data_IF_727085078501
#
_entry.id   IF_727085078501
#
_cell.length_a   1.000
_cell.length_b   1.000
_cell.length_c   1.000
_cell.angle_alpha   90.00
_cell.angle_beta   90.00
_cell.angle_gamma   90.00
#
_symmetry.space_group_name_H-M   'P 1'
#
loop_
_entity.id
_entity.type
_entity.pdbx_description
1 polymer ?
#
# COMPACT_ATOMS: atom_id res chain seq x y z
N UNK A 1 0.25 25.29 -39.93
CA UNK A 1 0.79 25.15 -38.68
C UNK A 1 -0.21 25.09 -37.77
N UNK A 2 -1.51 25.03 -37.69
CA UNK A 2 -2.21 24.67 -36.18
C UNK A 2 -2.59 23.57 -36.22
N UNK A 3 -2.29 22.50 -37.24
CA UNK A 3 -3.22 21.00 -37.30
C UNK A 3 -1.65 20.46 -36.69
N UNK A 4 -0.39 20.84 -37.24
CA UNK A 4 0.56 20.30 -36.50
C UNK A 4 1.08 19.90 -35.00
N UNK A 5 0.38 21.39 -34.43
CA UNK A 5 0.72 21.60 -32.71
C UNK A 5 -0.35 20.47 -32.14
N UNK A 6 -1.47 20.02 -32.67
CA UNK A 6 -2.72 19.63 -32.28
C UNK A 6 -2.74 18.48 -32.41
N UNK A 7 -2.31 17.90 -33.32
CA UNK A 7 -1.56 16.37 -33.53
C UNK A 7 -0.45 15.69 -32.96
N UNK A 8 0.90 16.92 -32.66
CA UNK A 8 1.86 16.61 -31.47
C UNK A 8 1.01 16.54 -29.94
N UNK A 9 0.61 17.59 -29.82
CA UNK A 9 -0.27 17.67 -28.74
C UNK A 9 -0.96 16.36 -28.05
N UNK A 10 -1.53 15.97 -28.63
CA UNK A 10 -2.07 14.56 -28.96
C UNK A 10 -1.27 13.07 -28.81
N UNK A 11 -0.36 13.20 -29.19
CA UNK A 11 0.63 12.05 -29.28
C UNK A 11 1.10 12.36 -27.77
N UNK A 12 1.89 13.53 -27.24
CA UNK A 12 2.00 13.74 -25.89
C UNK A 12 1.44 13.34 -24.90
N UNK A 13 -0.05 13.58 -24.96
CA UNK A 13 -1.42 13.05 -24.26
C UNK A 13 -1.29 11.55 -24.18
N UNK A 14 -1.80 11.20 -25.34
CA UNK A 14 -1.30 9.90 -25.29
C UNK A 14 -0.41 9.03 -24.62
N UNK A 15 1.41 9.70 -25.02
CA UNK A 15 2.24 8.96 -24.19
C UNK A 15 2.18 9.03 -22.83
N UNK A 16 1.42 10.29 -22.14
CA UNK A 16 1.46 10.10 -20.92
C UNK A 16 0.43 9.31 -19.87
N UNK A 17 -0.32 9.04 -20.67
CA UNK A 17 -1.62 8.05 -20.24
C UNK A 17 -0.96 7.13 -20.09
N UNK A 18 -0.35 6.47 -21.33
CA UNK A 18 0.21 5.18 -21.67
C UNK A 18 1.59 4.52 -20.34
N UNK A 19 1.95 5.76 -20.21
CA UNK A 19 2.87 5.44 -19.18
C UNK A 19 2.87 5.52 -17.52
N UNK A 20 1.38 6.43 -17.53
CA UNK A 20 0.55 6.06 -16.32
C UNK A 20 -0.05 4.55 -15.67
N UNK A 21 -0.03 3.67 -17.10
CA UNK A 21 -0.49 2.62 -16.78
C UNK A 21 0.79 1.66 -16.52
N UNK A 22 1.65 2.12 -16.46
CA UNK A 22 3.20 1.26 -16.72
C UNK A 22 3.62 1.67 -15.12
N UNK A 23 3.25 2.68 -14.36
CA UNK A 23 3.65 2.67 -13.45
C UNK A 23 3.68 2.02 -12.20
N UNK A 24 4.95 1.69 -11.66
CA UNK A 24 5.12 0.50 -10.69
C UNK A 24 4.06 0.82 -9.58
N UNK A 25 3.35 -0.41 -9.02
CA UNK A 25 2.51 0.45 -7.58
C UNK A 25 2.86 0.96 -6.37
N UNK A 26 2.65 1.70 -5.62
CA UNK A 26 3.33 2.26 -4.84
C UNK A 26 3.43 1.57 -3.98
N UNK A 27 5.16 1.93 -3.20
CA UNK A 27 5.57 1.09 -1.87
C UNK A 27 4.46 0.44 -1.26
N UNK A 28 4.88 -0.92 -0.40
CA UNK A 28 4.33 -0.87 0.76
C UNK A 28 4.77 0.02 1.93
N UNK A 29 3.90 -0.02 2.56
CA UNK A 29 4.36 1.46 3.69
C UNK A 29 3.47 0.45 5.35
N UNK A 30 5.00 0.25 6.46
CA UNK A 30 4.78 -0.04 7.01
C UNK A 30 3.76 0.62 7.86
N UNK A 31 2.84 0.03 8.64
CA UNK A 31 1.64 0.76 9.97
C UNK A 31 1.84 0.22 11.09
N UNK A 32 1.66 0.63 12.12
CA UNK A 32 1.11 -0.35 13.37
C UNK A 32 0.21 -1.05 13.32
N UNK A 33 -0.03 -2.19 14.18
CA UNK A 33 -1.09 -3.11 14.10
C UNK A 33 -2.56 -2.71 13.72
N UNK A 34 -2.54 -1.86 15.38
CA UNK A 34 -3.85 -1.15 15.31
C UNK A 34 -4.48 -0.07 14.29
N UNK A 35 -4.21 -0.25 13.27
CA UNK A 35 -4.21 1.13 11.88
C UNK A 35 -5.14 0.03 11.13
N UNK A 36 -4.83 -1.35 10.89
CA UNK A 36 -5.49 -2.03 10.07
C UNK A 36 -6.22 -3.13 10.63
N UNK A 37 -6.04 -3.32 11.79
CA UNK A 37 -6.47 -5.04 12.54
C UNK A 37 -6.66 -4.41 14.10
N UNK A 38 -7.63 -5.59 14.40
CA UNK A 38 -8.12 -5.96 15.39
C UNK A 38 -7.77 -6.97 15.86
N UNK A 39 -7.70 -7.59 17.16
CA UNK A 39 -7.48 -9.10 18.08
C UNK A 39 -8.98 -8.75 18.05
N UNK A 40 -9.35 -10.51 17.81
CA UNK A 40 -10.45 -11.37 17.83
C UNK A 40 -10.19 -12.54 19.13
N UNK A 41 -9.17 -12.82 19.59
CA UNK A 41 -9.24 -13.90 20.42
C UNK A 41 -7.85 -13.88 21.27
N UNK A 42 -7.59 -14.16 22.78
CA UNK A 42 -6.51 -14.19 23.15
C UNK A 42 -5.89 -12.59 23.26
N UNK A 43 -6.00 -11.98 24.05
CA UNK A 43 -5.73 -10.59 23.78
C UNK A 43 -4.27 -10.31 24.55
N UNK A 44 -3.89 -11.55 25.12
CA UNK A 44 -3.10 -11.44 26.11
C UNK A 44 -2.02 -11.98 25.87
N UNK A 45 -2.28 -12.86 24.52
CA UNK A 45 -1.26 -13.37 23.84
C UNK A 45 -1.12 -12.78 22.26
N UNK A 46 -1.01 -11.64 22.90
CA UNK A 46 -0.85 -10.71 21.20
C UNK A 46 0.34 -10.11 22.03
N UNK A 47 1.56 -10.11 21.85
CA UNK A 47 2.34 -9.06 22.31
C UNK A 47 3.17 -8.18 21.43
N UNK A 48 2.91 -6.76 21.86
CA UNK A 48 3.18 -5.50 20.85
C UNK A 48 4.65 -5.01 21.66
N UNK A 49 5.22 -4.69 20.31
CA UNK A 49 6.79 -3.83 20.23
C UNK A 49 6.56 -2.64 19.42
N UNK A 50 7.26 -1.97 19.64
CA UNK A 50 8.00 -0.80 19.06
C UNK A 50 6.48 0.15 18.95
N UNK A 51 5.50 0.18 19.60
CA UNK A 51 4.54 0.80 19.24
C UNK A 51 3.36 0.35 18.36
N UNK A 52 3.20 -1.37 18.09
CA UNK A 52 2.48 -1.94 17.56
C UNK A 52 3.19 -2.31 16.02
N UNK A 53 4.67 -1.83 15.97
CA UNK A 53 5.14 -2.01 14.43
C UNK A 53 5.49 -3.56 14.02
N UNK A 54 5.52 -4.04 15.29
CA UNK A 54 5.97 -5.67 15.28
C UNK A 54 5.19 -6.24 16.31
N UNK A 55 4.29 -7.68 16.14
CA UNK A 55 3.57 -7.78 17.24
C UNK A 55 3.93 -9.61 16.91
N UNK A 56 3.92 -10.22 17.96
CA UNK A 56 3.95 -11.48 18.34
C UNK A 56 2.88 -12.37 18.63
N UNK A 57 2.53 -13.34 18.01
CA UNK A 57 1.30 -14.51 18.61
C UNK A 57 2.28 -15.41 20.01
N UNK A 58 1.60 -15.89 20.80
CA UNK A 58 1.94 -16.76 21.17
C UNK A 58 0.80 -18.18 21.44
N UNK A 59 1.38 -19.15 21.21
CA UNK A 59 0.45 -20.38 21.62
C UNK A 59 0.92 -21.26 22.26
N UNK A 60 -0.11 -21.46 23.47
CA UNK A 60 0.08 -22.65 23.99
C UNK A 60 -0.64 -23.64 24.38
N UNK A 61 -1.15 -24.75 25.21
CA UNK A 61 -2.12 -25.74 25.15
C UNK A 61 -3.45 -24.87 25.60
N UNK A 62 -3.51 -23.96 25.92
CA UNK A 62 -4.96 -23.60 26.00
C UNK A 62 -4.99 -22.63 25.46
N UNK A 63 -4.44 -21.71 24.38
CA UNK A 63 -4.89 -20.52 23.35
C UNK A 63 -3.99 -20.26 22.64
#
# INVERSE_FOLDING_TARGET
MASSFWTLCLIILASLISSSFCAPPRKPVDVPFGRNYYPTWAFDHIKYFNGGSEIQLHLDKYT
#
